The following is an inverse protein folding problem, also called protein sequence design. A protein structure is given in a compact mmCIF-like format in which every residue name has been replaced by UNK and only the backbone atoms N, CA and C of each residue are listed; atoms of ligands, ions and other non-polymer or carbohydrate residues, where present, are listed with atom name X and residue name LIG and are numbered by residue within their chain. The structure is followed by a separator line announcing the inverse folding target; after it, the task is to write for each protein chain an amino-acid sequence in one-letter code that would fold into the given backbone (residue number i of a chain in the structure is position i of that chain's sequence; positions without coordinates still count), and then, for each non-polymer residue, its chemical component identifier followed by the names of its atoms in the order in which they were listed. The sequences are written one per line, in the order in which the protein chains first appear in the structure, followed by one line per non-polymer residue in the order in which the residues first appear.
data_IF_956115872147
#
_entry.id   IF_956115872147
#
_cell.length_a   1.000
_cell.length_b   1.000
_cell.length_c   1.000
_cell.angle_alpha   90.00
_cell.angle_beta   90.00
_cell.angle_gamma   90.00
#
_symmetry.space_group_name_H-M   'P 1'
#
loop_
_entity.id
_entity.type
_entity.pdbx_description
1 polymer ?
#
# COMPACT_ATOMS: atom_id res chain seq x y z
N UNK A 1 -34.12 42.62 -10.02
CA UNK A 1 -35.32 41.81 -10.62
C UNK A 1 -34.79 42.39 -12.15
N UNK A 2 -34.56 41.52 -13.01
CA UNK A 2 -35.85 39.97 -13.27
C UNK A 2 -34.72 39.48 -14.32
N UNK A 3 -35.06 37.97 -13.93
CA UNK A 3 -34.54 37.17 -14.67
C UNK A 3 -35.44 36.90 -16.77
N UNK A 4 -35.02 36.17 -17.07
CA UNK A 4 -35.57 35.22 -18.13
C UNK A 4 -34.62 35.04 -19.31
N UNK A 5 -34.73 32.87 -19.39
CA UNK A 5 -34.08 31.96 -20.34
C UNK A 5 -33.27 31.96 -21.32
N UNK A 6 -32.97 31.45 -22.14
CA UNK A 6 -33.14 29.89 -21.70
C UNK A 6 -32.65 29.17 -22.77
N UNK A 7 -32.90 28.34 -23.50
CA UNK A 7 -32.37 27.13 -24.23
C UNK A 7 -31.68 26.06 -24.58
N UNK A 8 -31.36 24.50 -24.94
CA UNK A 8 -30.34 23.83 -25.60
C UNK A 8 -30.62 23.59 -26.64
N UNK A 9 -29.34 23.33 -27.73
CA UNK A 9 -29.65 22.35 -28.63
C UNK A 9 -27.73 22.01 -29.23
N UNK A 10 -28.20 20.82 -29.36
CA UNK A 10 -26.77 19.90 -29.19
C UNK A 10 -25.87 19.71 -30.97
N UNK A 11 -25.11 18.76 -30.60
CA UNK A 11 -23.68 18.76 -31.68
C UNK A 11 -23.69 18.67 -32.91
N UNK A 12 -22.12 19.35 -33.62
CA UNK A 12 -21.80 18.37 -34.44
C UNK A 12 -20.13 18.65 -34.96
N UNK A 13 -19.26 17.48 -35.13
CA UNK A 13 -17.84 17.62 -36.43
C UNK A 13 -16.84 17.13 -35.17
N UNK A 14 -16.32 15.84 -35.71
CA UNK A 14 -15.28 15.37 -35.39
C UNK A 14 -14.72 14.74 -36.97
N UNK A 15 -13.39 15.93 -37.41
CA UNK A 15 -12.84 14.60 -38.79
C UNK A 15 -11.95 13.80 -38.16
N UNK A 16 -12.00 12.54 -39.22
CA UNK A 16 -11.04 11.26 -39.03
C UNK A 16 -10.31 11.38 -39.87
N UNK A 17 -8.43 10.82 -39.34
CA UNK A 17 -7.66 10.65 -40.49
C UNK A 17 -7.06 8.77 -40.59
N UNK A 18 -6.54 9.10 -41.59
CA UNK A 18 -6.12 7.40 -41.81
C UNK A 18 -5.44 7.41 -42.96
N UNK A 19 -4.80 6.56 -43.16
CA UNK A 19 -4.78 4.96 -42.90
C UNK A 19 -3.11 4.27 -42.00
N UNK A 20 -2.71 3.31 -42.95
CA UNK A 20 -2.30 2.59 -42.66
C UNK A 20 -0.29 2.11 -43.06
N UNK A 21 -0.56 0.97 -42.42
CA UNK A 21 0.71 -0.05 -42.44
C UNK A 21 1.95 0.04 -41.55
N UNK A 22 2.06 -0.73 -40.74
CA UNK A 22 3.41 -2.04 -40.87
C UNK A 22 2.88 -3.44 -40.05
N UNK A 23 2.34 -4.29 -40.45
CA UNK A 23 2.36 -5.53 -39.75
C UNK A 23 3.81 -6.47 -39.58
N UNK A 24 3.75 -7.20 -38.30
CA UNK A 24 4.47 -7.98 -38.19
C UNK A 24 3.91 -9.01 -36.98
N UNK A 25 3.55 -10.23 -37.23
CA UNK A 25 2.98 -10.83 -36.31
C UNK A 25 3.48 -11.74 -35.52
N UNK A 26 3.20 -12.26 -34.28
CA UNK A 26 4.05 -12.78 -33.33
C UNK A 26 2.85 -13.33 -31.67
N UNK A 27 1.86 -13.06 -31.92
CA UNK A 27 1.00 -13.25 -30.86
C UNK A 27 0.49 -14.64 -30.06
N UNK A 28 1.72 -14.89 -29.22
CA UNK A 28 1.23 -16.03 -27.82
C UNK A 28 0.30 -15.17 -26.99
N UNK A 29 -0.34 -16.16 -26.99
CA UNK A 29 -1.65 -15.95 -25.90
C UNK A 29 -1.39 -15.61 -24.47
N UNK A 30 -1.43 -13.96 -24.15
CA UNK A 30 -1.17 -14.34 -22.09
C UNK A 30 -2.57 -14.93 -21.92
N UNK A 31 -2.67 -15.97 -20.97
CA UNK A 31 -3.90 -16.48 -20.20
C UNK A 31 -4.40 -15.56 -19.13
N UNK A 32 -5.61 -15.74 -19.49
CA UNK A 32 -6.53 -14.69 -18.38
C UNK A 32 -6.95 -15.47 -17.08
N UNK A 33 -5.90 -15.58 -16.24
CA UNK A 33 -5.59 -16.27 -15.34
C UNK A 33 -5.11 -16.09 -14.09
N UNK A 34 -5.22 -14.50 -13.25
CA UNK A 34 -4.73 -14.53 -12.13
C UNK A 34 -4.90 -13.01 -11.55
N UNK A 35 -5.89 -12.85 -11.02
CA UNK A 35 -6.59 -11.73 -10.45
C UNK A 35 -6.11 -11.74 -8.87
N UNK A 36 -4.41 -11.91 -8.37
CA UNK A 36 -4.30 -11.62 -7.14
C UNK A 36 -4.33 -10.72 -6.24
N UNK A 37 -5.89 -11.26 -5.03
CA UNK A 37 -5.85 -10.53 -4.06
C UNK A 37 -4.47 -9.94 -3.11
N UNK A 38 -4.52 -9.25 -3.35
CA UNK A 38 -3.32 -8.26 -2.48
C UNK A 38 -4.03 -7.74 -1.29
N UNK A 39 -3.46 -8.47 -0.03
CA UNK A 39 -3.14 -8.28 1.21
C UNK A 39 -2.08 -7.36 1.54
N UNK A 40 -2.25 -6.53 2.71
CA UNK A 40 -1.33 -5.79 2.94
C UNK A 40 -0.06 -6.35 3.12
N UNK A 41 1.19 -6.02 2.24
CA UNK A 41 2.36 -6.22 2.56
C UNK A 41 3.10 -5.41 3.64
N UNK A 42 4.29 -5.68 4.06
CA UNK A 42 5.04 -4.74 5.03
C UNK A 42 5.34 -3.31 4.95
N UNK A 43 4.50 -2.44 4.22
CA UNK A 43 4.57 -1.22 3.77
C UNK A 43 3.66 -0.42 4.55
N UNK A 44 3.42 0.73 4.85
CA UNK A 44 2.39 1.47 5.00
C UNK A 44 3.00 2.79 4.80
N UNK A 45 2.25 2.99 4.17
CA UNK A 45 1.47 4.50 3.21
C UNK A 45 0.66 4.56 3.97
N UNK A 46 0.58 5.14 5.27
CA UNK A 46 -0.86 5.93 5.58
C UNK A 46 -0.90 7.15 5.26
N UNK A 47 -2.02 7.74 4.19
CA UNK A 47 -2.50 8.88 3.98
C UNK A 47 -3.17 9.66 4.62
N UNK A 48 -3.00 10.34 5.52
CA UNK A 48 -3.26 11.26 6.83
C UNK A 48 -3.84 12.44 6.15
N UNK A 49 -5.76 12.64 6.20
CA UNK A 49 -6.11 13.73 5.48
C UNK A 49 -6.20 14.60 7.11
N UNK A 50 -5.50 15.22 7.45
CA UNK A 50 -5.98 16.41 8.25
C UNK A 50 -7.37 16.93 7.66
N UNK A 51 -8.73 16.87 8.41
CA UNK A 51 -9.41 18.20 8.76
C UNK A 51 -9.37 18.77 9.92
N UNK A 52 -8.87 20.01 9.94
CA UNK A 52 -8.74 20.41 11.47
C UNK A 52 -9.19 21.58 11.44
N UNK A 53 -9.89 21.91 12.38
CA UNK A 53 -10.24 23.14 13.09
C UNK A 53 -10.19 22.57 14.70
N UNK A 54 -9.91 23.92 15.73
CA UNK A 54 -9.24 23.18 16.91
C UNK A 54 -10.47 22.53 17.46
N UNK A 55 -10.28 21.63 17.68
CA UNK A 55 -10.95 20.40 18.91
C UNK A 55 -9.91 19.21 19.31
N UNK A 56 -10.72 18.61 20.16
CA UNK A 56 -10.37 17.39 20.89
C UNK A 56 -10.22 16.10 19.97
N UNK A 57 -8.88 15.79 19.95
CA UNK A 57 -8.39 15.51 18.85
C UNK A 57 -8.01 13.58 18.85
N UNK A 58 -8.98 12.75 18.32
CA UNK A 58 -8.44 11.50 18.18
C UNK A 58 -8.20 10.62 16.59
N UNK A 59 -8.18 9.52 16.50
CA UNK A 59 -8.00 8.75 15.13
C UNK A 59 -9.27 7.66 15.08
N UNK A 60 -9.55 7.29 13.68
CA UNK A 60 -10.16 6.73 13.05
C UNK A 60 -9.83 6.10 12.15
N UNK A 61 -10.07 4.77 12.34
CA UNK A 61 -9.29 3.55 11.25
C UNK A 61 -10.73 3.26 10.21
N UNK A 62 -10.49 3.17 8.86
CA UNK A 62 -11.71 2.26 8.01
C UNK A 62 -10.57 1.10 7.75
N UNK A 63 -11.41 -0.21 8.36
CA UNK A 63 -10.76 -1.34 8.83
C UNK A 63 -11.92 -2.06 7.64
N UNK A 64 -12.31 -2.27 6.73
CA UNK A 64 -13.33 -3.21 6.11
C UNK A 64 -12.42 -4.29 5.59
N UNK A 65 -12.44 -5.25 6.01
CA UNK A 65 -12.03 -6.87 5.55
C UNK A 65 -13.13 -7.07 4.21
N UNK A 66 -12.58 -6.98 3.05
CA UNK A 66 -13.42 -8.02 2.45
C UNK A 66 -13.47 -9.41 2.19
N UNK A 67 -14.37 -9.80 3.18
CA UNK A 67 -15.12 -11.38 3.65
C UNK A 67 -16.29 -11.19 2.89
N UNK A 68 -15.96 -11.91 1.42
CA UNK A 68 -16.86 -12.45 0.76
C UNK A 68 -17.10 -13.70 1.41
N UNK A 69 -18.77 -13.71 1.84
CA UNK A 69 -18.74 -14.77 2.97
C UNK A 69 -19.17 -16.04 1.97
N UNK A 70 -19.03 -17.28 2.32
CA UNK A 70 -19.81 -18.22 1.84
C UNK A 70 -21.20 -18.78 2.07
N UNK A 71 -21.73 -18.06 0.80
CA UNK A 71 -23.19 -18.50 0.63
C UNK A 71 -23.72 -19.40 -0.03
N UNK A 72 -23.90 -20.29 0.62
CA UNK A 72 -24.33 -21.66 -0.62
C UNK A 72 -25.84 -21.03 -0.36
N UNK A 73 -25.90 -20.80 -2.20
CA UNK A 73 -27.45 -21.04 -2.92
C UNK A 73 -27.17 -22.38 -3.96
N UNK A 74 -27.87 -22.99 -3.68
CA UNK A 74 -28.53 -24.20 -4.84
C UNK A 74 -29.24 -23.79 -5.40
N UNK A 75 -29.18 -24.21 -7.00
CA UNK A 75 -29.91 -24.09 -7.97
C UNK A 75 -32.02 -24.53 -7.88
N UNK A 76 -32.52 -23.65 -7.68
CA UNK A 76 -34.03 -24.55 -8.34
C UNK A 76 -34.18 -23.65 -9.74
N UNK A 77 -34.42 -24.40 -10.37
CA UNK A 77 -34.71 -24.49 -11.77
C UNK A 77 -36.49 -24.28 -11.57
N UNK A 78 -36.44 -23.06 -12.72
CA UNK A 78 -38.06 -22.83 -13.05
C UNK A 78 -37.84 -21.95 -14.62
N UNK A 79 -38.69 -22.70 -15.84
CA UNK A 79 -38.60 -22.64 -17.00
C UNK A 79 -39.47 -21.27 -17.39
N UNK A 80 -38.82 -20.51 -18.31
CA UNK A 80 -39.80 -20.02 -19.30
C UNK A 80 -39.12 -18.60 -19.84
N UNK A 81 -38.84 -18.09 -21.20
CA UNK A 81 -39.94 -18.98 -22.63
C UNK A 81 -40.46 -18.41 -23.06
N UNK A 82 -39.02 -17.24 -23.62
CA UNK A 82 -39.72 -16.27 -25.07
C UNK A 82 -38.46 -16.17 -26.09
N UNK A 83 -38.62 -15.54 -26.97
CA UNK A 83 -37.48 -15.49 -28.28
C UNK A 83 -37.21 -14.00 -28.82
N UNK A 84 -36.30 -13.55 -29.38
CA UNK A 84 -36.08 -12.77 -30.29
C UNK A 84 -35.56 -11.27 -30.51
N UNK A 85 -34.76 -10.61 -31.09
CA UNK A 85 -34.68 -9.65 -31.24
C UNK A 85 -32.90 -9.25 -31.06
N UNK A 86 -32.57 -9.11 -32.03
CA UNK A 86 -31.33 -8.32 -32.32
C UNK A 86 -30.72 -6.92 -31.66
N UNK A 87 -30.15 -6.68 -31.48
CA UNK A 87 -29.13 -5.32 -30.89
C UNK A 87 -29.61 -4.80 -29.86
N UNK A 88 -28.26 -3.71 -29.22
CA UNK A 88 -28.15 -2.78 -28.40
C UNK A 88 -27.42 -2.90 -27.21
N UNK A 89 -26.45 -3.18 -26.98
CA UNK A 89 -25.72 -2.84 -25.66
C UNK A 89 -24.40 -3.06 -26.21
N UNK A 90 -23.49 -2.08 -26.43
CA UNK A 90 -21.79 -2.07 -26.74
C UNK A 90 -21.73 -2.12 -25.28
N UNK A 91 -20.95 -2.99 -24.48
CA UNK A 91 -19.98 -3.13 -23.21
C UNK A 91 -18.86 -2.77 -24.08
N UNK A 92 -19.11 -1.22 -24.03
CA UNK A 92 -17.79 0.10 -24.02
C UNK A 92 -16.74 -0.55 -23.12
N UNK A 93 -15.88 -0.85 -23.02
CA UNK A 93 -14.68 -0.84 -22.32
C UNK A 93 -14.73 0.22 -21.52
N UNK A 94 -14.11 1.00 -20.07
CA UNK A 94 -12.91 0.94 -19.27
C UNK A 94 -12.76 0.51 -17.97
N UNK A 95 -11.62 0.41 -18.17
CA UNK A 95 -10.67 -0.46 -16.92
C UNK A 95 -11.30 -0.08 -15.36
N UNK A 96 -11.61 -0.44 -14.52
CA UNK A 96 -11.84 -0.47 -13.39
C UNK A 96 -10.07 0.09 -12.82
N UNK A 97 -10.08 1.33 -12.60
CA UNK A 97 -9.01 2.51 -12.15
C UNK A 97 -8.99 1.70 -10.92
N UNK A 98 -8.52 1.22 -10.41
CA UNK A 98 -8.00 1.16 -9.23
C UNK A 98 -7.17 1.58 -8.14
N UNK A 99 -7.11 3.27 -8.28
CA UNK A 99 -6.35 4.19 -7.93
C UNK A 99 -6.92 5.42 -7.85
N UNK A 100 -7.82 5.85 -7.36
CA UNK A 100 -8.63 6.89 -6.65
C UNK A 100 -8.48 6.61 -5.30
N UNK A 101 -8.18 7.89 -5.00
CA UNK A 101 -8.23 7.11 -3.70
C UNK A 101 -9.59 7.05 -2.97
N UNK A 102 -9.28 6.32 -1.53
CA UNK A 102 -11.21 5.52 -1.49
C UNK A 102 -12.32 6.70 -1.10
N UNK A 103 -13.03 6.27 -2.30
CA UNK A 103 -14.41 7.29 -1.33
C UNK A 103 -14.88 7.48 -0.59
N UNK A 104 -15.48 8.46 -0.23
CA UNK A 104 -15.80 9.12 0.78
C UNK A 104 -16.71 8.53 1.14
N UNK A 105 -17.24 7.52 0.98
CA UNK A 105 -18.63 7.05 1.15
C UNK A 105 -17.20 5.77 2.00
N UNK A 106 -16.85 5.38 1.89
CA UNK A 106 -15.61 4.28 2.82
C UNK A 106 -15.33 4.49 3.91
N UNK A 107 -14.82 5.78 4.11
CA UNK A 107 -14.19 6.53 4.93
C UNK A 107 -15.19 6.58 6.50
N UNK A 108 -14.64 6.05 7.92
CA UNK A 108 -15.42 6.11 9.05
C UNK A 108 -15.66 7.74 9.10
N UNK A 109 -17.33 7.61 9.80
CA UNK A 109 -18.13 9.26 10.01
C UNK A 109 -16.86 9.48 11.43
N UNK A 110 -16.06 10.61 11.32
CA UNK A 110 -15.36 11.74 12.43
C UNK A 110 -16.19 12.54 12.81
N UNK A 111 -15.91 12.65 14.08
CA UNK A 111 -16.52 14.07 14.37
C UNK A 111 -15.06 15.21 14.18
N UNK A 112 -15.67 16.46 14.62
CA UNK A 112 -14.39 17.86 14.31
C UNK A 112 -13.52 17.48 15.39
N UNK A 113 -12.20 17.78 15.07
CA UNK A 113 -11.06 17.08 15.59
C UNK A 113 -10.45 15.89 15.61
N UNK A 114 -11.46 14.93 14.87
CA UNK A 114 -11.25 13.58 14.74
C UNK A 114 -10.18 13.46 13.49
N UNK A 115 -8.87 13.22 13.34
CA UNK A 115 -7.72 12.83 12.35
C UNK A 115 -9.04 11.17 11.31
N UNK A 116 -8.90 11.21 10.37
CA UNK A 116 -9.15 10.58 8.75
C UNK A 116 -8.05 9.61 8.77
N UNK A 117 -7.30 8.34 8.80
CA UNK A 117 -6.55 7.74 8.19
C UNK A 117 -6.77 6.48 7.18
N UNK A 118 -6.38 6.24 5.99
CA UNK A 118 -5.80 5.14 5.51
C UNK A 118 -4.58 4.63 5.61
N UNK A 119 -4.40 3.29 5.20
CA UNK A 119 -3.66 2.59 4.94
C UNK A 119 -3.16 1.51 3.77
N UNK A 120 -2.94 2.20 3.19
CA UNK A 120 -2.57 1.47 1.63
C UNK A 120 -1.17 1.31 1.06
N UNK A 121 -0.32 -0.21 1.17
CA UNK A 121 0.58 -0.32 1.26
C UNK A 121 1.82 0.08 -0.13
N UNK A 122 0.61 -0.24 -1.27
CA UNK A 122 1.20 -0.27 -2.53
C UNK A 122 1.32 1.28 -2.94
N UNK A 123 0.66 2.15 -2.70
CA UNK A 123 0.75 3.55 -3.23
C UNK A 123 2.66 4.16 -3.28
N UNK A 124 2.94 3.65 -2.31
CA UNK A 124 4.59 3.90 -1.95
C UNK A 124 5.80 3.64 -3.58
N UNK A 125 5.39 2.84 -3.78
CA UNK A 125 5.91 2.41 -5.16
C UNK A 125 5.24 2.78 -6.42
N UNK A 126 4.03 2.68 -6.36
CA UNK A 126 3.03 3.28 -7.61
C UNK A 126 3.30 4.29 -7.83
N UNK A 127 3.32 4.59 -9.37
CA UNK A 127 3.44 5.98 -10.50
C UNK A 127 2.93 6.52 -10.16
N UNK A 128 1.64 6.63 -10.36
CA UNK A 128 0.72 7.92 -10.13
C UNK A 128 0.11 8.20 -8.80
N UNK A 129 0.88 7.61 -7.80
CA UNK A 129 -0.03 7.84 -6.48
C UNK A 129 0.16 8.99 -5.76
N UNK A 130 1.45 9.77 -6.31
CA UNK A 130 2.19 10.82 -5.74
C UNK A 130 1.08 12.23 -6.01
N UNK A 131 1.02 12.30 -7.77
CA UNK A 131 0.15 13.12 -8.44
C UNK A 131 -1.67 12.97 -8.00
N UNK A 132 -1.97 11.65 -7.66
CA UNK A 132 -3.52 11.66 -7.62
C UNK A 132 -3.58 12.17 -6.22
N UNK A 133 -2.82 11.59 -5.60
CA UNK A 133 -3.13 12.07 -4.00
C UNK A 133 -2.85 13.86 -3.81
N UNK A 134 -1.71 14.89 -4.33
CA UNK A 134 -1.74 15.93 -4.39
C UNK A 134 -2.69 16.73 -5.16
N UNK A 135 -3.17 15.81 -6.18
CA UNK A 135 -4.57 16.39 -6.64
C UNK A 135 -5.80 16.67 -5.95
N UNK A 136 -5.70 15.17 -4.96
CA UNK A 136 -7.19 15.17 -4.02
C UNK A 136 -6.57 16.25 -2.60
N UNK A 137 -5.69 16.70 -2.46
CA UNK A 137 -5.02 17.60 -1.37
C UNK A 137 -3.64 17.71 -1.13
N UNK A 138 -2.98 19.13 -1.62
CA UNK A 138 -1.97 19.02 -1.86
C UNK A 138 -1.24 18.85 -0.18
N UNK A 139 -2.33 19.25 0.99
CA UNK A 139 -1.72 19.06 2.40
C UNK A 139 -2.17 17.94 2.80
N UNK A 140 -1.80 17.09 2.26
CA UNK A 140 -2.03 15.30 3.01
C UNK A 140 -0.60 15.12 3.79
N UNK A 141 -0.67 14.53 4.28
CA UNK A 141 0.39 14.37 5.50
C UNK A 141 0.80 12.85 5.21
N UNK A 142 1.68 12.50 4.81
CA UNK A 142 2.52 10.83 4.27
C UNK A 142 3.10 10.36 5.54
N UNK A 143 2.59 8.96 5.73
CA UNK A 143 3.37 8.24 7.05
C UNK A 143 4.28 6.86 6.10
N UNK A 144 5.43 7.00 6.04
CA UNK A 144 5.98 5.62 5.19
C UNK A 144 6.81 4.78 6.37
N UNK A 145 6.45 3.98 6.76
CA UNK A 145 6.92 2.94 7.66
C UNK A 145 7.96 2.18 7.01
N UNK A 146 9.50 2.00 7.02
CA UNK A 146 10.12 1.55 6.18
C UNK A 146 10.65 0.36 7.51
N UNK A 147 12.23 -0.05 7.36
CA UNK A 147 12.65 -1.83 7.64
C UNK A 147 13.56 -1.84 6.72
N UNK A 148 14.60 -2.33 7.11
CA UNK A 148 16.12 -3.15 6.70
C UNK A 148 15.57 -3.67 5.33
N UNK A 149 15.88 -3.55 3.90
CA UNK A 149 15.44 -3.69 3.07
C UNK A 149 15.63 -5.26 2.49
N UNK A 150 16.23 -6.02 3.47
CA UNK A 150 17.04 -7.18 3.42
C UNK A 150 15.75 -7.83 3.53
N UNK A 151 15.54 -7.44 5.16
CA UNK A 151 14.88 -8.65 5.79
C UNK A 151 13.32 -8.13 5.28
N UNK A 152 13.16 -7.08 4.96
CA UNK A 152 11.72 -6.81 4.24
C UNK A 152 11.44 -7.49 2.91
N UNK A 153 12.39 -7.88 2.14
CA UNK A 153 12.37 -8.64 1.18
C UNK A 153 12.28 -10.27 1.42
N UNK A 154 12.83 -10.54 2.40
CA UNK A 154 12.54 -12.12 2.66
C UNK A 154 11.62 -11.97 3.32
N UNK A 155 10.79 -10.47 4.15
CA UNK A 155 8.98 -10.93 4.78
C UNK A 155 8.25 -11.15 3.37
N UNK A 156 8.53 -10.51 2.32
CA UNK A 156 7.78 -10.21 1.30
C UNK A 156 7.84 -11.98 0.49
N UNK A 157 8.91 -12.44 0.02
CA UNK A 157 8.85 -13.60 -0.48
C UNK A 157 8.19 -14.82 0.75
N UNK A 158 7.93 -14.52 1.92
CA UNK A 158 7.88 -15.61 2.93
C UNK A 158 6.24 -15.47 2.36
N UNK A 159 5.80 -14.07 2.50
CA UNK A 159 4.42 -13.85 2.40
C UNK A 159 3.86 -14.34 1.02
N UNK A 160 4.50 -14.29 0.03
CA UNK A 160 4.00 -15.08 -1.31
C UNK A 160 4.26 -16.69 -0.93
N UNK A 161 4.96 -17.22 -0.79
CA UNK A 161 5.41 -18.79 -0.16
C UNK A 161 4.14 -19.12 1.29
N UNK A 162 3.59 -18.29 1.33
CA UNK A 162 2.62 -18.78 2.47
C UNK A 162 1.05 -18.72 1.62
N UNK A 163 1.55 -18.61 0.67
CA UNK A 163 0.07 -18.00 -0.39
C UNK A 163 0.50 -19.49 -1.59
N UNK A 164 1.61 -18.91 -2.20
CA UNK A 164 1.49 -20.28 -3.20
C UNK A 164 3.04 -20.92 -2.83
N UNK A 165 3.07 -22.13 -2.30
CA UNK A 165 4.44 -23.27 -1.51
C UNK A 165 5.17 -23.55 -2.97
N UNK A 166 5.31 -23.26 -3.78
CA UNK A 166 5.53 -23.77 -5.09
C UNK A 166 6.43 -22.88 -5.84
N UNK A 167 6.75 -21.43 -5.52
CA UNK A 167 7.43 -20.79 -5.85
C UNK A 167 8.90 -21.35 -6.04
N UNK A 168 9.67 -20.79 -6.33
CA UNK A 168 11.52 -21.15 -6.67
C UNK A 168 11.97 -20.56 -4.94
N UNK A 169 12.60 -20.62 -4.79
CA UNK A 169 14.02 -20.10 -3.54
C UNK A 169 14.21 -18.82 -3.49
N UNK A 170 14.10 -18.08 -2.49
CA UNK A 170 14.69 -16.67 -2.50
C UNK A 170 15.73 -16.01 -3.62
N UNK A 171 16.57 -17.40 -3.31
CA UNK A 171 18.00 -17.05 -4.02
C UNK A 171 18.13 -16.87 -5.19
N UNK A 172 17.07 -18.01 -5.80
CA UNK A 172 16.48 -17.97 -7.18
C UNK A 172 16.01 -17.05 -7.75
N UNK A 173 15.18 -16.33 -6.84
CA UNK A 173 14.30 -15.29 -7.39
C UNK A 173 15.37 -13.77 -7.26
N UNK A 174 15.97 -13.77 -6.36
CA UNK A 174 16.89 -12.14 -6.23
C UNK A 174 18.16 -12.26 -7.05
N UNK A 175 18.68 -13.12 -7.85
CA UNK A 175 19.34 -12.65 -8.54
C UNK A 175 19.44 -13.73 -10.34
N UNK A 176 19.74 -12.29 -11.10
CA UNK A 176 19.55 -13.15 -12.52
C UNK A 176 20.66 -13.97 -12.32
N UNK A 177 21.79 -13.67 -12.19
CA UNK A 177 22.92 -14.05 -12.20
C UNK A 177 23.57 -14.84 -11.09
N UNK A 178 23.76 -15.68 -10.07
CA UNK A 178 24.24 -16.18 -9.40
C UNK A 178 25.45 -16.22 -8.89
N UNK A 179 25.75 -16.66 -10.01
CA UNK A 179 27.86 -16.75 -10.42
C UNK A 179 28.41 -15.48 -10.53
N UNK A 180 27.73 -14.59 -10.85
CA UNK A 180 27.59 -13.23 -10.86
C UNK A 180 27.63 -12.06 -9.91
N UNK A 181 26.77 -12.44 -8.83
CA UNK A 181 26.02 -11.79 -8.22
C UNK A 181 25.56 -10.59 -8.24
N UNK A 182 24.81 -10.80 -9.94
CA UNK A 182 23.73 -9.79 -10.08
C UNK A 182 22.39 -9.65 -9.78
N UNK A 183 21.90 -9.11 -8.48
CA UNK A 183 20.67 -8.96 -8.08
C UNK A 183 20.05 -8.64 -8.61
N UNK A 184 18.66 -9.22 -9.10
CA UNK A 184 17.51 -8.82 -9.85
C UNK A 184 16.60 -7.60 -9.80
N UNK A 185 16.99 -6.52 -9.84
CA UNK A 185 16.32 -5.30 -9.38
C UNK A 185 14.77 -5.35 -10.15
N UNK A 186 14.46 -6.04 -11.39
CA UNK A 186 12.89 -6.21 -11.62
C UNK A 186 12.35 -6.97 -10.71
N UNK A 187 12.45 -7.90 -9.95
CA UNK A 187 11.79 -8.56 -9.33
C UNK A 187 11.48 -7.43 -7.89
N UNK A 188 9.82 -7.60 -7.36
CA UNK A 188 9.15 -6.52 -6.97
C UNK A 188 9.63 -6.94 -5.29
N UNK A 189 10.02 -8.30 -4.91
CA UNK A 189 10.57 -8.30 -3.52
C UNK A 189 11.84 -7.49 -3.40
N UNK A 190 12.93 -7.32 -4.14
CA UNK A 190 14.08 -6.15 -4.62
C UNK A 190 13.58 -4.66 -5.27
N UNK A 191 12.68 -4.53 -5.75
CA UNK A 191 12.16 -3.04 -6.41
C UNK A 191 11.83 -2.58 -5.19
N UNK A 192 11.08 -2.67 -4.26
CA UNK A 192 10.26 -1.97 -2.93
C UNK A 192 11.02 -2.01 -2.29
N UNK A 193 12.36 -2.40 -2.02
CA UNK A 193 13.03 -1.77 -1.05
C UNK A 193 14.44 -1.03 -1.67
N UNK A 194 13.74 -0.17 -2.87
CA UNK A 194 14.96 0.66 -3.73
C UNK A 194 14.00 2.36 -3.04
N UNK A 195 14.37 2.72 -1.47
CA UNK A 195 13.36 3.23 -0.99
C UNK A 195 13.79 4.88 -1.50
N UNK A 196 14.93 5.36 -1.80
CA UNK A 196 15.44 6.37 -2.61
C UNK A 196 14.81 6.96 -3.97
N UNK A 197 14.91 6.01 -4.61
CA UNK A 197 13.98 5.69 -5.72
C UNK A 197 12.79 6.01 -5.82
N UNK A 198 11.92 5.43 -5.10
CA UNK A 198 10.49 5.89 -4.94
C UNK A 198 10.24 7.38 -4.19
N UNK A 199 10.95 7.37 -3.63
CA UNK A 199 10.87 8.85 -2.63
C UNK A 199 10.99 9.95 -3.49
N UNK A 200 12.50 9.68 -4.23
CA UNK A 200 12.44 11.03 -5.70
C UNK A 200 11.24 11.41 -6.15
N UNK A 201 10.28 10.48 -6.82
CA UNK A 201 8.90 10.46 -7.14
C UNK A 201 8.02 11.41 -6.10
N UNK A 202 7.93 10.90 -4.60
CA UNK A 202 7.37 11.54 -4.18
C UNK A 202 7.64 12.95 -3.75
N UNK A 203 8.88 13.46 -4.12
CA UNK A 203 9.40 14.87 -3.38
C UNK A 203 8.95 15.72 -4.88
N UNK A 204 8.93 14.98 -6.12
CA UNK A 204 8.15 16.09 -7.62
C UNK A 204 6.73 16.49 -6.86
N UNK A 205 5.87 15.65 -5.79
CA UNK A 205 4.55 16.36 -5.64
C UNK A 205 4.31 16.45 -4.10
N UNK A 206 5.01 16.64 -3.58
CA UNK A 206 5.12 16.98 -1.51
C UNK A 206 6.41 17.10 -0.85
N UNK A 207 6.48 18.50 -0.81
CA UNK A 207 7.55 18.78 0.23
C UNK A 207 7.67 17.90 1.65
N UNK A 208 9.39 17.83 1.78
CA UNK A 208 9.99 17.00 2.26
C UNK A 208 9.03 17.08 4.31
N UNK A 209 8.24 18.04 4.69
CA UNK A 209 8.09 18.23 6.05
C UNK A 209 6.80 17.49 5.69
N UNK A 210 6.32 17.55 4.45
CA UNK A 210 4.71 16.24 4.55
C UNK A 210 4.83 15.00 4.52
N UNK A 211 6.36 14.15 4.77
CA UNK A 211 6.57 13.02 5.15
C UNK A 211 7.43 12.32 6.47
N UNK A 212 6.88 11.99 7.18
CA UNK A 212 7.60 11.05 7.98
C UNK A 212 7.84 9.49 7.95
N UNK A 213 8.98 9.47 8.31
CA UNK A 213 9.37 8.35 8.15
C UNK A 213 9.53 7.37 9.36
N UNK A 214 9.04 6.17 9.78
CA UNK A 214 9.00 4.99 10.78
C UNK A 214 9.56 4.67 10.75
N UNK A 215 10.42 3.50 11.41
CA UNK A 215 11.39 2.66 12.12
C UNK A 215 10.71 1.89 12.12
N UNK A 216 10.27 0.82 11.39
CA UNK A 216 10.00 -0.89 11.78
C UNK A 216 10.87 -1.64 12.78
N UNK A 217 11.82 -1.67 12.73
CA UNK A 217 12.71 -2.29 13.85
C UNK A 217 12.51 -1.48 15.48
N UNK A 218 12.50 0.08 15.55
CA UNK A 218 12.27 0.84 16.16
C UNK A 218 10.83 0.57 16.63
N UNK A 219 9.78 0.12 16.11
CA UNK A 219 8.45 -0.03 16.15
C UNK A 219 7.94 -1.26 17.17
N UNK A 220 8.55 -1.92 16.66
CA UNK A 220 8.89 -2.97 17.89
C UNK A 220 9.92 -2.95 19.05
N UNK A 221 10.60 -2.43 18.57
CA UNK A 221 11.44 -2.10 20.07
C UNK A 221 11.04 -1.38 21.10
N UNK A 222 10.35 -0.16 20.73
CA UNK A 222 10.27 1.14 20.96
C UNK A 222 9.06 1.64 20.62
N UNK A 223 7.71 1.06 20.86
CA UNK A 223 6.40 1.35 19.87
C UNK A 223 5.77 2.65 20.50
N UNK A 224 6.61 2.86 21.85
CA UNK A 224 6.07 4.36 22.09
C UNK A 224 6.54 5.52 21.74
N UNK A 225 7.79 5.42 21.73
CA UNK A 225 9.10 6.36 21.20
C UNK A 225 8.34 6.55 19.73
N UNK A 226 8.21 6.11 18.93
CA UNK A 226 8.08 5.92 17.53
C UNK A 226 6.12 6.62 17.09
N UNK A 227 5.40 6.42 18.19
CA UNK A 227 4.51 7.08 18.07
C UNK A 227 4.24 8.01 18.80
N UNK A 228 5.36 8.76 19.15
CA UNK A 228 5.52 9.69 20.13
C UNK A 228 5.66 10.77 18.66
N UNK A 229 6.76 10.29 17.81
CA UNK A 229 6.96 10.85 16.34
C UNK A 229 6.01 11.46 15.61
N UNK A 230 5.06 10.15 15.88
CA UNK A 230 3.73 10.00 14.48
C UNK A 230 2.94 11.19 15.27
N UNK A 231 2.76 11.23 16.70
CA UNK A 231 1.52 11.97 17.09
C UNK A 231 2.26 13.84 16.61
N UNK A 232 3.08 13.91 17.18
CA UNK A 232 3.76 15.31 16.72
C UNK A 232 3.64 15.54 15.24
N UNK A 233 3.83 14.67 14.32
CA UNK A 233 4.10 14.86 13.10
C UNK A 233 2.92 15.16 12.90
N UNK A 234 1.74 14.23 13.18
CA UNK A 234 -0.37 15.22 13.34
C UNK A 234 -0.53 16.03 13.72
N UNK A 235 0.32 16.53 14.72
CA UNK A 235 -0.14 17.63 15.82
C UNK A 235 -1.23 16.85 16.36
N UNK A 236 -1.03 15.59 16.96
CA UNK A 236 -2.16 15.36 17.98
C UNK A 236 -1.26 15.70 19.50
N UNK A 237 -2.13 15.55 20.56
CA UNK A 237 -1.14 15.57 21.61
C UNK A 237 -1.07 13.84 21.71
N UNK A 238 -0.09 14.05 22.56
CA UNK A 238 1.03 12.73 22.81
C UNK A 238 -0.11 11.94 23.93
N UNK A 239 -0.50 11.25 23.71
CA UNK A 239 -1.71 10.08 24.82
C UNK A 239 -1.26 8.63 24.60
N UNK A 240 -0.64 8.10 23.71
CA UNK A 240 0.23 7.04 22.99
C UNK A 240 1.05 7.16 24.18
N UNK A 241 1.61 6.20 24.84
CA UNK A 241 2.42 5.71 25.78
C UNK A 241 3.00 4.32 26.14
N UNK A 242 3.81 4.31 26.69
CA UNK A 242 4.41 2.56 27.10
C UNK A 242 3.08 2.08 28.00
N UNK A 243 2.33 2.68 28.40
CA UNK A 243 1.42 1.92 29.67
C UNK A 243 0.26 1.28 28.37
N UNK A 244 0.23 1.77 27.07
CA UNK A 244 -0.59 0.79 26.13
C UNK A 244 0.08 -0.25 25.45
N UNK A 245 1.71 -0.64 25.84
CA UNK A 245 2.11 -2.03 25.77
C UNK A 245 2.70 -3.12 26.48
N UNK A 246 2.58 -4.28 25.66
CA UNK A 246 3.23 -5.18 26.50
C UNK A 246 3.90 -6.36 25.71
N UNK A 247 4.99 -6.20 25.69
CA UNK A 247 5.69 -7.61 25.18
C UNK A 247 5.47 -8.69 25.16
N UNK A 248 4.92 -9.59 24.57
CA UNK A 248 4.48 -10.77 24.43
C UNK A 248 5.09 -11.66 24.06
N UNK A 249 6.53 -12.53 24.91
CA UNK A 249 7.37 -13.38 24.53
C UNK A 249 7.20 -14.44 24.11
N UNK A 250 5.97 -15.09 23.87
CA UNK A 250 5.63 -16.01 22.98
C UNK A 250 5.58 -15.78 21.47
N UNK A 251 4.92 -14.31 21.16
CA UNK A 251 5.36 -13.94 19.83
C UNK A 251 6.15 -13.29 19.17
N UNK A 252 7.36 -12.69 20.59
CA UNK A 252 8.38 -11.92 19.89
C UNK A 252 7.79 -10.54 19.69
N UNK A 253 6.72 -10.11 19.56
CA UNK A 253 6.67 -8.56 19.38
C UNK A 253 5.85 -7.83 20.39
N UNK A 254 5.70 -6.64 20.73
CA UNK A 254 4.93 -5.68 21.27
C UNK A 254 3.57 -6.02 20.88
N UNK A 255 2.18 -5.88 21.82
CA UNK A 255 0.95 -6.04 21.82
C UNK A 255 0.32 -4.82 22.64
N UNK A 256 -1.29 -4.23 22.15
CA UNK A 256 -1.86 -3.78 22.93
C UNK A 256 -2.20 -3.92 24.10
N UNK A 257 -2.41 -3.05 24.97
CA UNK A 257 -2.90 -3.08 26.52
C UNK A 257 -3.96 -2.29 25.89
N UNK A 258 -5.02 -2.73 26.75
CA UNK A 258 -6.79 -2.02 27.02
C UNK A 258 -6.53 -1.54 28.26
N UNK A 259 -7.16 -0.26 28.80
CA UNK A 259 -7.30 0.33 29.40
C UNK A 259 -8.25 -0.93 30.55
N UNK A 260 -7.95 -0.60 32.21
CA UNK A 260 -8.56 -1.46 33.36
C UNK A 260 -9.81 -1.85 32.80
N UNK A 261 -10.61 -2.55 32.86
CA UNK A 261 -11.88 -2.67 32.32
C UNK A 261 -12.91 -2.87 30.82
N UNK A 262 -11.67 -2.44 29.91
CA UNK A 262 -12.42 -2.14 28.62
C UNK A 262 -11.70 -3.24 27.96
N UNK A 263 -11.71 -4.63 28.25
CA UNK A 263 -11.32 -5.75 27.58
C UNK A 263 -10.12 -6.21 27.08
N UNK A 264 -10.11 -7.81 26.72
CA UNK A 264 -9.17 -8.59 26.45
C UNK A 264 -7.69 -7.80 25.84
N UNK A 265 -6.58 -7.66 25.93
CA UNK A 265 -4.99 -7.24 25.44
C UNK A 265 -5.59 -7.66 23.69
N UNK A 266 -4.88 -7.18 23.07
CA UNK A 266 -4.79 -7.12 21.66
C UNK A 266 -3.38 -7.23 21.32
N UNK A 267 -3.31 -8.58 20.63
CA UNK A 267 -1.90 -9.02 19.47
C UNK A 267 -2.18 -8.83 18.30
N UNK A 268 -1.48 -8.45 17.21
CA UNK A 268 -1.41 -8.90 15.60
C UNK A 268 -1.79 -10.19 15.23
N UNK A 269 -2.41 -10.68 14.50
CA UNK A 269 -3.14 -11.86 14.19
C UNK A 269 -1.67 -13.04 13.61
N UNK A 270 -2.04 -13.95 13.38
CA UNK A 270 -0.53 -15.17 13.11
C UNK A 270 -0.41 -14.42 11.22
N UNK A 271 -0.73 -13.88 10.54
CA UNK A 271 -0.53 -13.46 9.50
C UNK A 271 0.69 -12.02 9.59
N UNK A 272 1.26 -11.57 10.72
CA UNK A 272 1.89 -10.63 11.30
C UNK A 272 3.17 -11.85 12.48
N UNK A 273 3.98 -11.15 12.10
CA UNK A 273 5.27 -12.12 12.76
C UNK A 273 5.48 -13.24 12.31
N UNK A 274 5.77 -13.63 11.08
CA UNK A 274 5.63 -14.91 9.87
C UNK A 274 7.30 -15.48 10.92
N UNK A 275 7.33 -16.78 11.02
CA UNK A 275 8.90 -17.29 10.88
C UNK A 275 9.14 -17.07 9.13
N UNK A 276 10.77 -16.48 8.92
CA UNK A 276 11.44 -16.22 7.92
C UNK A 276 11.92 -17.72 7.21
N UNK A 277 11.76 -18.32 6.46
CA UNK A 277 12.90 -19.61 5.89
C UNK A 277 14.48 -18.89 6.32
N UNK A 278 15.31 -19.63 6.25
CA UNK A 278 16.90 -19.79 6.45
C UNK A 278 17.25 -19.80 5.00
N UNK A 279 17.64 -18.17 4.75
CA UNK A 279 18.81 -17.57 3.70
C UNK A 279 20.13 -17.90 3.70
N UNK A 280 20.91 -17.95 2.71
CA UNK A 280 22.20 -18.32 2.74
C UNK A 280 22.46 -17.00 3.15
N UNK A 281 23.70 -17.14 4.37
CA UNK A 281 24.68 -15.57 4.38
C UNK A 281 25.33 -15.11 3.24
N UNK A 282 26.10 -16.07 2.19
CA UNK A 282 26.47 -15.20 1.26
C UNK A 282 25.56 -13.81 0.36
N UNK A 283 24.45 -14.54 0.40
CA UNK A 283 23.03 -13.71 -0.39
C UNK A 283 22.54 -12.75 0.39
N UNK A 284 22.61 -13.02 2.40
CA UNK A 284 21.85 -11.68 2.83
C UNK A 284 23.22 -10.55 2.55
N UNK A 285 24.24 -10.99 2.52
CA UNK A 285 25.14 -9.95 2.85
C UNK A 285 25.18 -9.22 0.98
N UNK A 286 25.43 -10.40 -0.19
CA UNK A 286 25.32 -9.33 -0.90
C UNK A 286 23.94 -8.69 -1.63
N UNK A 287 23.23 -9.08 -0.99
CA UNK A 287 21.91 -8.13 -0.76
C UNK A 287 22.30 -6.69 -0.13
N UNK A 288 22.78 -7.11 1.19
CA UNK A 288 23.03 -5.67 1.68
C UNK A 288 23.91 -5.07 0.94
N UNK A 289 25.40 -5.22 0.50
CA UNK A 289 26.27 -4.53 -0.66
C UNK A 289 24.91 -4.15 -1.06
N UNK A 290 24.12 -4.47 -2.23
CA UNK A 290 23.77 -4.06 -3.42
C UNK A 290 22.68 -3.18 -2.59
N UNK A 291 21.74 -3.15 -1.00
CA UNK A 291 21.01 -2.23 -0.83
C UNK A 291 21.69 -0.59 -0.03
N UNK A 292 23.12 -1.13 0.61
CA UNK A 292 24.11 0.06 1.00
C UNK A 292 24.16 1.10 0.33
N UNK A 293 24.53 1.79 -1.23
CA UNK A 293 24.27 2.95 -1.73
C UNK A 293 23.04 3.48 -2.19
N UNK A 294 22.03 2.92 -2.10
CA UNK A 294 20.47 3.06 -2.07
C UNK A 294 19.91 3.72 -0.44
N UNK A 295 20.46 3.11 0.40
CA UNK A 295 20.36 3.03 1.97
C UNK A 295 21.01 4.37 2.31
N UNK A 296 22.61 4.85 1.91
CA UNK A 296 22.69 5.59 2.68
C UNK A 296 22.09 7.27 1.48
N UNK A 297 22.08 7.02 0.33
CA UNK A 297 21.07 7.84 -0.18
C UNK A 297 19.67 8.11 0.14
N UNK A 298 18.73 7.34 0.99
CA UNK A 298 17.77 7.49 1.56
C UNK A 298 18.28 8.13 2.91
N UNK A 299 19.15 7.88 3.55
CA UNK A 299 19.58 8.21 5.16
C UNK A 299 19.42 10.17 4.64
N UNK A 300 20.25 10.51 3.83
CA UNK A 300 20.77 11.68 2.90
C UNK A 300 19.41 12.56 3.32
N UNK A 301 18.48 11.96 1.97
CA UNK A 301 17.23 12.67 1.26
C UNK A 301 16.21 12.52 3.05
N UNK A 302 16.32 11.80 3.81
CA UNK A 302 15.36 11.71 4.97
C UNK A 302 16.22 12.53 6.41
N UNK A 303 17.13 12.65 6.23
CA UNK A 303 17.96 13.18 7.45
C UNK A 303 18.20 12.32 8.33
N UNK A 304 17.94 10.93 8.39
CA UNK A 304 17.72 9.80 9.16
C UNK A 304 18.32 8.73 9.26
N UNK A 305 19.14 8.03 9.81
CA UNK A 305 20.08 6.94 9.51
C UNK A 305 19.42 6.01 10.61
N UNK A 306 18.67 5.11 9.64
CA UNK A 306 18.01 3.91 9.96
C UNK A 306 18.61 2.56 10.42
N UNK A 307 19.98 2.50 10.25
CA UNK A 307 21.26 1.79 11.10
C UNK A 307 20.97 0.39 10.23
N UNK A 308 20.60 0.44 9.09
CA UNK A 308 20.74 -0.72 8.17
C UNK A 308 22.09 -1.32 7.69
N UNK A 309 22.63 -0.97 7.71
CA UNK A 309 24.23 -0.75 6.88
C UNK A 309 25.26 -0.60 8.04
N UNK A 310 25.50 -0.50 9.05
CA UNK A 310 25.86 -0.70 10.36
C UNK A 310 26.15 -2.32 10.65
#
# INVERSE_FOLDING_TARGET
MARVTGGWSNPRICPRLRDPLFMAEGAVPLDRRTCIHEEPRVHSLASVRLLRDHGHTSIKWSGRYLNSGSGSVRPSLSREGARGGNQGKALSLQALTCLSAPPRDLMPRTLEGQITMEKTPSYFVTREAPARISAMSKDTKLLVVVRDPVTRAVSDYTQTLSKRPDIPSFESLAFRNRTAGLVDRAWSAIQIGLYAEHLERWLRHFPARQLLFVSGERLVRDPAGELGRVQDFLGLKRIISDKHFYFNQTKGFPCLKKAEGSGRPHCLGKTKGRPHPEIDGQVLRRLRDFYRPFNRKFYQMTGHDFGWDG
#
